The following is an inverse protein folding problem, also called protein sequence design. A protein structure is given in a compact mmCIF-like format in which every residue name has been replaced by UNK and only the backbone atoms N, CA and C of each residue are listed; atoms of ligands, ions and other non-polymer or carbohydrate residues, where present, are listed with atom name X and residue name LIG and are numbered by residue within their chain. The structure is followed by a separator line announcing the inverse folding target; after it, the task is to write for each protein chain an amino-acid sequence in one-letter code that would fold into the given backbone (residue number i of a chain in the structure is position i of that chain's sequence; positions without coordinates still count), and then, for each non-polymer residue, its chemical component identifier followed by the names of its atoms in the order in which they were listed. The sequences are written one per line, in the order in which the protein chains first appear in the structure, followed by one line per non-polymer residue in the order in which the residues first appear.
data_IF_906372601155
#
_entry.id   IF_906372601155
#
_cell.length_a   1.000
_cell.length_b   1.000
_cell.length_c   1.000
_cell.angle_alpha   90.00
_cell.angle_beta   90.00
_cell.angle_gamma   90.00
#
_symmetry.space_group_name_H-M   'P 1'
#
loop_
_entity.id
_entity.type
_entity.pdbx_description
1 polymer ?
#
# COMPACT_ATOMS: atom_id res chain seq x y z
N UNK A 1 1.87 11.50 -7.44
CA UNK A 1 1.99 10.79 -6.27
C UNK A 1 2.58 9.57 -6.48
N UNK A 2 3.43 8.78 -5.22
CA UNK A 2 3.88 7.42 -5.60
C UNK A 2 2.52 6.44 -5.77
N UNK A 3 1.90 6.34 -4.43
CA UNK A 3 0.64 5.62 -4.37
C UNK A 3 0.17 5.03 -6.00
N UNK A 4 -0.41 6.13 -5.99
CA UNK A 4 -1.68 5.82 -7.19
C UNK A 4 -1.00 5.27 -8.45
N UNK A 5 0.82 5.55 -8.70
CA UNK A 5 1.51 5.10 -9.52
C UNK A 5 2.07 3.41 -9.32
N UNK A 6 1.77 3.19 -8.09
CA UNK A 6 2.36 1.41 -7.86
C UNK A 6 0.58 1.18 -7.62
N UNK A 7 -0.06 1.81 -7.18
CA UNK A 7 -1.45 0.92 -7.48
C UNK A 7 -1.96 0.45 -8.92
N UNK A 8 -1.82 1.35 -9.90
CA UNK A 8 -1.96 1.48 -11.60
C UNK A 8 -1.12 -0.05 -11.45
N UNK A 9 0.45 0.68 -11.36
CA UNK A 9 1.06 -0.46 -11.69
C UNK A 9 1.20 -1.95 -10.87
N UNK A 10 0.14 -2.52 -10.36
CA UNK A 10 -0.11 -3.74 -9.98
C UNK A 10 -1.35 -4.03 -10.25
N UNK A 11 -2.28 -2.94 -10.66
CA UNK A 11 -3.74 -3.34 -11.58
C UNK A 11 -3.11 -3.72 -13.11
N UNK A 12 -2.18 -2.88 -13.86
CA UNK A 12 -1.65 -3.60 -15.16
C UNK A 12 -0.87 -4.83 -15.29
N UNK A 13 -0.50 -5.28 -13.87
CA UNK A 13 0.34 -6.44 -13.94
C UNK A 13 -1.08 -7.64 -13.06
N UNK A 14 -1.93 -7.57 -12.68
CA UNK A 14 -3.26 -8.36 -12.60
C UNK A 14 -3.92 -8.49 -13.77
N UNK A 15 -4.07 -7.54 -14.73
CA UNK A 15 -5.07 -7.40 -16.06
C UNK A 15 -3.92 -7.72 -17.03
N UNK A 16 -2.56 -8.44 -16.61
CA UNK A 16 -1.73 -9.41 -17.12
C UNK A 16 -0.60 -8.71 -18.60
N UNK A 17 -1.52 -7.08 -18.53
CA UNK A 17 -0.32 -6.04 -19.39
C UNK A 17 0.77 -5.36 -18.86
N UNK A 18 1.54 -6.05 -17.56
CA UNK A 18 2.97 -6.07 -17.49
C UNK A 18 3.20 -6.98 -16.87
N UNK A 19 4.19 -7.52 -16.79
CA UNK A 19 4.86 -8.85 -15.98
C UNK A 19 5.24 -8.54 -14.70
N UNK A 20 4.58 -8.85 -14.02
CA UNK A 20 4.60 -9.27 -12.33
C UNK A 20 5.39 -10.96 -11.89
N UNK A 21 5.41 -10.59 -10.61
CA UNK A 21 5.51 -11.96 -10.25
C UNK A 21 4.34 -12.71 -10.12
N UNK A 22 4.51 -13.87 -10.91
CA UNK A 22 3.20 -14.77 -10.54
C UNK A 22 3.67 -15.79 -9.34
N UNK A 23 2.52 -16.57 -8.84
CA UNK A 23 2.41 -17.45 -7.83
C UNK A 23 1.30 -18.60 -8.08
N UNK A 24 2.09 -18.91 -9.41
CA UNK A 24 1.26 -20.30 -9.89
C UNK A 24 0.21 -21.09 -8.52
N UNK A 25 0.92 -21.11 -7.70
CA UNK A 25 0.26 -22.04 -6.29
C UNK A 25 -0.94 -21.56 -5.99
N UNK A 26 -1.02 -19.82 -6.31
CA UNK A 26 -1.82 -19.38 -5.53
C UNK A 26 -3.21 -19.00 -6.69
N UNK A 27 -2.93 -19.38 -8.06
CA UNK A 27 -3.43 -19.04 -9.01
C UNK A 27 -3.71 -20.35 -9.49
N UNK A 28 -3.95 -21.02 -8.83
CA UNK A 28 -4.06 -22.89 -9.03
C UNK A 28 -5.26 -23.05 -7.95
N UNK A 29 -4.89 -22.60 -7.22
CA UNK A 29 -5.51 -22.68 -6.06
C UNK A 29 -6.80 -21.51 -6.18
N UNK A 30 -6.93 -20.19 -6.34
CA UNK A 30 -7.88 -19.22 -6.55
C UNK A 30 -7.84 -18.49 -7.84
N UNK A 31 -7.65 -18.87 -8.86
CA UNK A 31 -7.79 -18.41 -10.49
C UNK A 31 -6.78 -16.99 -10.15
N UNK A 32 -5.76 -16.68 -9.57
CA UNK A 32 -5.40 -15.37 -9.67
C UNK A 32 -3.94 -15.16 -8.38
N UNK A 33 -3.09 -14.90 -8.43
CA UNK A 33 -2.42 -14.07 -7.69
C UNK A 33 -3.13 -13.47 -6.35
N UNK A 34 -3.65 -14.14 -5.46
CA UNK A 34 -4.11 -13.55 -4.03
C UNK A 34 -3.72 -12.77 -3.44
N UNK A 35 -2.29 -12.76 -2.86
CA UNK A 35 -1.26 -12.18 -2.48
C UNK A 35 -1.18 -10.31 -3.55
N UNK A 36 -0.92 -10.88 -4.27
CA UNK A 36 -0.53 -9.75 -5.14
C UNK A 36 -1.55 -8.97 -5.53
N UNK A 37 -3.24 -9.29 -5.46
CA UNK A 37 -4.30 -8.43 -5.64
C UNK A 37 -4.72 -7.61 -4.45
N UNK A 38 -3.86 -8.69 -3.51
CA UNK A 38 -4.55 -7.51 -1.97
C UNK A 38 -3.71 -6.62 -1.72
N UNK A 39 -1.99 -6.97 -2.21
CA UNK A 39 -0.98 -5.71 -2.24
C UNK A 39 -1.71 -4.79 -2.87
N UNK A 40 -2.28 -4.71 -4.05
CA UNK A 40 -2.91 -3.64 -4.97
C UNK A 40 -3.74 -2.65 -4.20
N UNK A 41 -5.08 -3.75 -3.90
CA UNK A 41 -6.11 -3.20 -3.03
C UNK A 41 -5.37 -1.89 -1.73
N UNK A 42 -4.61 -2.88 -0.85
CA UNK A 42 -3.76 -2.13 -0.03
C UNK A 42 -3.37 -1.10 -0.04
N UNK A 43 -2.44 -0.79 -1.32
CA UNK A 43 -1.92 0.32 -1.91
C UNK A 43 -2.97 1.66 -1.81
N UNK A 44 -3.92 1.04 -2.33
CA UNK A 44 -5.29 2.03 -2.51
C UNK A 44 -5.85 1.98 -0.60
N UNK A 45 -5.61 1.63 -0.43
CA UNK A 45 -7.04 1.96 1.25
C UNK A 45 -5.60 3.09 1.54
N UNK A 46 -4.25 2.72 1.91
CA UNK A 46 -3.36 3.29 2.64
C UNK A 46 -3.06 4.47 2.16
N UNK A 47 -3.11 4.79 0.71
CA UNK A 47 -3.07 5.87 -0.22
C UNK A 47 -3.74 6.99 0.03
N UNK A 48 -5.45 6.52 -0.01
CA UNK A 48 -5.96 7.31 0.45
C UNK A 48 -6.25 8.38 1.93
N UNK A 49 -5.76 6.85 2.79
CA UNK A 49 -5.91 7.55 4.55
C UNK A 49 -4.94 8.48 4.53
N UNK A 50 -3.60 8.42 3.46
CA UNK A 50 -2.26 9.22 3.63
C UNK A 50 -3.14 10.78 3.03
N UNK A 51 -3.07 10.62 2.09
CA UNK A 51 -4.08 11.88 1.13
C UNK A 51 -4.88 12.69 1.98
N UNK A 52 -5.74 12.00 2.85
CA UNK A 52 -7.38 12.91 3.44
C UNK A 52 -6.38 13.29 4.83
N UNK A 53 -5.47 12.50 5.67
CA UNK A 53 -4.99 12.59 7.20
C UNK A 53 -3.68 13.18 7.25
N UNK A 54 -2.94 12.76 5.72
CA UNK A 54 -1.15 12.84 6.26
C UNK A 54 -1.05 11.93 7.30
N UNK A 55 -1.45 10.49 7.08
CA UNK A 55 -1.21 9.70 8.56
C UNK A 55 -1.23 8.49 8.01
N UNK A 56 -0.75 7.31 8.12
CA UNK A 56 -0.71 5.70 8.25
C UNK A 56 -1.40 5.28 9.34
N UNK A 57 -2.05 4.42 9.68
CA UNK A 57 -2.30 3.98 10.98
C UNK A 57 -2.10 2.53 10.79
N UNK A 58 -1.44 2.08 11.88
CA UNK A 58 -1.35 0.38 12.00
C UNK A 58 -1.65 0.24 13.04
N UNK A 59 -2.28 -1.83 12.83
CA UNK A 59 -2.74 -2.04 11.89
C UNK A 59 -3.90 -1.59 11.22
N UNK A 60 -3.71 -1.38 9.79
CA UNK A 60 -4.96 -0.83 8.70
C UNK A 60 -6.14 -0.74 9.92
N UNK A 61 -6.98 -0.02 9.70
CA UNK A 61 -8.55 0.19 10.41
C UNK A 61 -9.76 -1.13 9.68
N UNK A 62 -10.41 -1.44 10.29
CA UNK A 62 -11.61 -2.09 9.89
C UNK A 62 -12.87 -1.22 9.21
N UNK A 63 -13.34 -1.82 8.03
CA UNK A 63 -13.27 -2.79 7.27
C UNK A 63 -12.35 -3.26 6.77
N UNK A 64 -11.05 -2.62 6.74
CA UNK A 64 -10.45 -3.13 5.37
C UNK A 64 -9.41 -4.15 5.75
N UNK A 65 -9.00 -4.02 7.17
CA UNK A 65 -8.22 -5.02 7.71
C UNK A 65 -8.79 -6.36 7.37
N UNK A 66 -10.07 -6.82 7.50
CA UNK A 66 -10.35 -8.02 7.47
C UNK A 66 -10.79 -8.31 6.03
N UNK A 67 -11.12 -7.42 5.18
CA UNK A 67 -11.32 -7.82 3.84
C UNK A 67 -9.71 -7.90 3.09
N UNK A 68 -8.87 -7.13 3.14
CA UNK A 68 -7.62 -7.33 2.86
C UNK A 68 -7.29 -9.36 3.04
N UNK A 69 -7.84 -9.31 4.34
CA UNK A 69 -7.04 -10.63 4.86
C UNK A 69 -8.00 -11.71 4.09
N UNK A 70 -9.35 -11.40 4.09
CA UNK A 70 -10.10 -12.00 2.84
C UNK A 70 -9.82 -12.12 1.50
N UNK A 71 -9.42 -11.12 0.98
CA UNK A 71 -8.80 -11.29 -0.41
C UNK A 71 -7.45 -12.33 -0.73
N UNK A 72 -6.78 -11.88 0.41
CA UNK A 72 -5.48 -12.73 0.62
C UNK A 72 -5.86 -14.48 0.68
N UNK A 73 -6.73 -14.31 1.33
CA UNK A 73 -7.40 -16.21 1.53
C UNK A 73 -8.21 -16.36 0.32
N UNK A 74 -8.45 -15.84 -0.65
CA UNK A 74 -9.23 -15.98 -1.98
C UNK A 74 -10.87 -15.77 -1.26
N UNK A 75 -11.18 -15.56 0.05
CA UNK A 75 -12.56 -15.25 -0.25
C UNK A 75 -12.92 -14.01 -1.05
N UNK A 76 -12.36 -13.22 -1.91
CA UNK A 76 -12.44 -12.34 -2.91
C UNK A 76 -12.32 -13.17 -4.29
N UNK A 77 -13.32 -12.43 -4.96
CA UNK A 77 -12.65 -12.85 -6.19
C UNK A 77 -11.40 -11.78 -7.27
N UNK A 78 -10.93 -12.17 -8.25
CA UNK A 78 -10.21 -10.86 -8.77
C UNK A 78 -10.77 -9.98 -9.50
N UNK A 79 -12.20 -10.03 -9.94
CA UNK A 79 -12.94 -9.20 -9.94
C UNK A 79 -13.65 -8.23 -8.95
N UNK A 80 -13.59 -8.47 -7.59
CA UNK A 80 -14.18 -7.64 -6.63
C UNK A 80 -12.61 -6.84 -6.24
N UNK A 81 -11.53 -7.63 -6.61
CA UNK A 81 -10.16 -6.73 -5.97
C UNK A 81 -9.79 -6.05 -7.28
N UNK A 82 -10.32 -5.53 -8.72
CA UNK A 82 -10.34 -4.94 -9.76
C UNK A 82 -11.25 -3.71 -9.71
N UNK A 83 -12.56 -3.92 -8.70
CA UNK A 83 -13.35 -2.88 -8.62
C UNK A 83 -13.23 -2.48 -7.59
N UNK A 84 -12.75 -2.75 -6.47
CA UNK A 84 -12.36 -1.67 -5.49
C UNK A 84 -11.02 -0.93 -5.94
N UNK A 85 -9.71 -1.16 -6.54
CA UNK A 85 -8.89 -0.69 -7.06
C UNK A 85 -9.21 0.34 -7.83
N UNK A 86 -10.18 0.18 -8.54
CA UNK A 86 -10.89 1.80 -9.32
C UNK A 86 -11.81 2.68 -8.68
N UNK A 87 -12.02 1.70 -7.85
CA UNK A 87 -13.21 3.12 -6.80
C UNK A 87 -11.75 3.84 -5.95
N UNK A 88 -10.48 2.62 -4.91
CA UNK A 88 -9.45 3.74 -4.72
C UNK A 88 -9.25 4.35 -5.54
N UNK A 89 -8.62 3.92 -6.82
CA UNK A 89 -8.12 5.09 -7.72
C UNK A 89 -8.60 6.17 -8.34
N UNK A 90 -9.90 5.87 -8.43
CA UNK A 90 -11.03 6.89 -8.57
C UNK A 90 -10.27 8.31 -7.02
N UNK A 91 -10.59 7.89 -6.12
CA UNK A 91 -10.57 8.39 -4.67
C UNK A 91 -9.31 9.34 -4.91
N UNK A 92 -8.41 8.49 -4.93
CA UNK A 92 -6.56 8.94 -5.43
C UNK A 92 -6.48 10.19 -5.90
N UNK A 93 -7.17 9.76 -7.23
CA UNK A 93 -7.45 11.14 -8.21
C UNK A 93 -7.90 12.59 -7.93
N UNK A 94 -9.19 12.38 -6.89
CA UNK A 94 -9.67 13.36 -6.01
C UNK A 94 -8.37 14.14 -5.44
N UNK A 95 -7.98 13.39 -4.38
CA UNK A 95 -7.19 13.50 -2.81
C UNK A 95 -5.90 14.42 -3.40
N UNK A 96 -5.41 13.81 -4.81
CA UNK A 96 -4.08 14.64 -5.24
C UNK A 96 -4.40 15.98 -5.35
N UNK A 97 -5.42 16.78 -5.50
CA UNK A 97 -5.76 17.77 -5.68
C UNK A 97 -5.84 18.61 -4.58
N UNK A 98 -6.50 17.90 -4.17
CA UNK A 98 -7.01 18.64 -2.34
C UNK A 98 -6.38 18.64 -1.24
N UNK A 99 -5.48 17.19 -1.26
CA UNK A 99 -4.53 16.86 -0.11
C UNK A 99 -3.86 17.94 0.38
N UNK A 100 -3.65 18.04 2.11
CA UNK A 100 -2.88 18.89 2.78
C UNK A 100 -1.98 18.76 2.73
N UNK A 101 -1.05 17.79 2.29
CA UNK A 101 0.69 17.19 2.36
C UNK A 101 1.04 18.10 1.43
N UNK A 102 2.37 18.23 2.19
CA UNK A 102 3.29 19.11 1.14
C UNK A 102 3.52 18.16 -0.16
N UNK A 103 4.19 19.10 -1.10
CA UNK A 103 4.36 18.53 -2.51
C UNK A 103 5.35 17.44 -2.22
N UNK A 104 6.17 17.60 -1.60
CA UNK A 104 7.91 17.33 -1.50
C UNK A 104 8.27 16.84 -0.09
N UNK A 105 8.15 15.38 0.62
CA UNK A 105 8.77 14.95 2.05
C UNK A 105 9.72 16.20 2.40
N UNK A 106 9.57 16.44 4.15
CA UNK A 106 10.83 16.92 4.35
C UNK A 106 12.25 15.92 4.47
N UNK A 107 13.19 15.71 3.77
CA UNK A 107 14.51 14.84 3.63
C UNK A 107 15.06 15.42 4.91
N UNK A 108 15.50 16.40 4.89
CA UNK A 108 16.71 16.54 5.86
C UNK A 108 16.34 16.54 7.42
N UNK A 109 14.56 16.86 7.69
CA UNK A 109 14.18 16.42 9.15
C UNK A 109 13.92 15.10 8.96
N UNK A 110 13.76 14.41 8.17
CA UNK A 110 13.97 12.67 7.89
C UNK A 110 15.37 12.36 8.35
N UNK A 111 16.36 12.57 7.51
CA UNK A 111 17.75 12.46 7.80
C UNK A 111 18.32 12.94 8.82
N UNK A 112 18.04 13.58 9.65
CA UNK A 112 18.17 13.98 10.87
C UNK A 112 17.63 13.28 12.34
N UNK A 113 16.20 13.07 12.14
CA UNK A 113 15.70 12.39 12.92
C UNK A 113 16.59 10.57 12.39
N UNK A 114 16.99 10.38 11.62
CA UNK A 114 17.56 8.91 11.45
C UNK A 114 18.85 9.13 12.21
N UNK A 115 19.63 10.09 11.65
CA UNK A 115 21.36 10.04 12.57
C UNK A 115 20.92 10.31 13.64
N UNK A 116 20.20 10.94 14.65
CA UNK A 116 19.73 10.95 15.99
C UNK A 116 19.53 9.31 16.26
N UNK A 117 18.63 8.96 15.51
CA UNK A 117 18.20 7.36 16.21
C UNK A 117 19.50 6.56 16.56
N UNK A 118 20.02 6.46 15.48
CA UNK A 118 21.55 5.46 15.19
C UNK A 118 22.61 6.38 16.26
N UNK A 119 22.78 7.53 16.54
CA UNK A 119 23.52 7.80 17.76
C UNK A 119 23.09 7.32 19.24
N UNK A 120 21.75 7.05 19.31
CA UNK A 120 21.21 7.05 20.25
C UNK A 120 21.45 5.42 20.74
N UNK A 121 21.22 4.76 19.85
CA UNK A 121 21.73 3.48 20.20
C UNK A 121 22.99 3.30 20.44
N UNK A 122 23.75 3.54 19.04
CA UNK A 122 25.60 3.24 19.25
C UNK A 122 26.37 3.69 19.81
N UNK A 123 25.76 5.51 20.49
CA UNK A 123 26.31 6.45 21.76
C UNK A 123 26.19 5.53 22.84
N UNK A 124 24.90 4.67 23.08
CA UNK A 124 25.15 4.56 24.05
C UNK A 124 25.87 3.01 24.61
N UNK A 125 26.97 2.72 24.92
CA UNK A 125 27.64 1.41 25.55
C UNK A 125 26.40 0.53 25.70
N UNK A 126 25.92 -0.64 25.74
CA UNK A 126 24.80 -1.60 26.20
C UNK A 126 26.31 -1.83 27.56
N UNK A 127 25.97 -1.13 28.60
CA UNK A 127 26.93 -1.26 29.82
C UNK A 127 26.36 -3.21 30.12
N UNK A 128 27.15 -3.82 29.51
CA UNK A 128 27.34 -5.21 30.16
C UNK A 128 27.49 -5.61 31.60
#
# INVERSE_FOLDING_TARGET
MRFIGYLRSQRAGMLGLKRHTNRPELIEKYGFDAKYAMHMVRLGVQGVELLETGKITLPIPEPWLTWLRDLRQGKHTKQEALAAADELEAELEKLITSSPLPERPDRDRANAWLQQAYQRVWGNPITR
#
